data_IF_636052543466
#
_entry.id   IF_636052543466
#
_cell.length_a   1.000
_cell.length_b   1.000
_cell.length_c   1.000
_cell.angle_alpha   90.00
_cell.angle_beta   90.00
_cell.angle_gamma   90.00
#
_symmetry.space_group_name_H-M   'P 1'
#
loop_
_entity.id
_entity.type
_entity.pdbx_description
1 polymer ?
#
# COMPACT_ATOMS: atom_id res chain seq x y z
N UNK A 1 1.34 -26.28 5.09
CA UNK A 1 1.70 -24.83 6.31
C UNK A 1 2.16 -25.27 7.43
N UNK A 2 1.61 -26.52 7.79
CA UNK A 2 1.72 -26.60 9.18
C UNK A 2 3.23 -27.70 9.64
N UNK A 3 3.93 -27.49 8.56
CA UNK A 3 5.40 -28.01 8.16
C UNK A 3 6.46 -27.07 7.71
N UNK A 4 5.90 -26.13 7.88
CA UNK A 4 7.07 -24.87 7.58
C UNK A 4 8.23 -24.44 8.74
N UNK A 5 9.12 -24.93 8.61
CA UNK A 5 10.54 -24.85 9.59
C UNK A 5 10.64 -23.93 10.73
N UNK A 6 10.09 -22.88 10.04
CA UNK A 6 9.69 -21.42 10.78
C UNK A 6 8.60 -20.61 10.63
N UNK A 7 7.63 -21.66 10.97
CA UNK A 7 6.30 -21.11 11.32
C UNK A 7 6.19 -20.45 12.66
N UNK A 8 6.34 -20.25 13.72
CA UNK A 8 6.47 -19.44 14.76
C UNK A 8 7.54 -18.41 15.23
N UNK A 9 8.47 -18.40 13.57
CA UNK A 9 9.48 -17.33 13.09
C UNK A 9 8.89 -15.63 13.27
N UNK A 10 9.13 -14.99 14.10
CA UNK A 10 8.85 -13.63 14.14
C UNK A 10 10.21 -12.99 13.54
N UNK A 11 9.59 -11.92 12.46
CA UNK A 11 10.42 -11.39 11.85
C UNK A 11 11.07 -9.71 12.59
N UNK A 12 12.23 -9.78 12.28
CA UNK A 12 13.16 -8.82 13.12
C UNK A 12 12.42 -7.42 11.90
N UNK A 13 12.51 -6.44 12.95
CA UNK A 13 12.21 -5.06 11.94
C UNK A 13 13.04 -4.33 10.12
N UNK A 14 14.36 -5.05 10.36
CA UNK A 14 15.04 -5.09 8.96
C UNK A 14 14.65 -6.46 8.20
N UNK A 15 14.11 -7.66 8.45
CA UNK A 15 13.80 -8.26 7.77
C UNK A 15 12.09 -8.11 7.18
N UNK A 16 11.37 -7.75 8.00
CA UNK A 16 10.30 -6.98 7.86
C UNK A 16 10.20 -5.92 6.39
N UNK A 17 11.09 -5.25 6.65
CA UNK A 17 11.14 -4.13 5.77
C UNK A 17 12.06 -4.36 4.29
N UNK A 18 13.04 -5.65 4.33
CA UNK A 18 13.25 -6.32 3.28
C UNK A 18 11.96 -7.39 2.19
N UNK A 19 11.07 -7.86 3.40
CA UNK A 19 10.36 -8.48 3.00
C UNK A 19 8.93 -7.43 1.89
N UNK A 20 8.41 -6.56 2.85
CA UNK A 20 7.63 -5.30 2.30
C UNK A 20 8.19 -4.59 0.92
N UNK A 21 10.04 -4.99 1.02
CA UNK A 21 10.68 -4.25 -0.21
C UNK A 21 10.34 -5.26 -1.44
N UNK A 22 10.42 -6.66 -1.54
CA UNK A 22 10.28 -7.43 -2.66
C UNK A 22 8.75 -7.65 -2.68
N UNK A 23 8.00 -7.27 -1.88
CA UNK A 23 6.29 -7.53 -2.00
C UNK A 23 5.97 -6.36 -3.01
N UNK A 24 6.74 -4.94 -2.78
CA UNK A 24 6.52 -3.76 -3.33
C UNK A 24 6.66 -4.04 -4.75
N UNK A 25 8.17 -4.25 -5.05
CA UNK A 25 8.66 -4.49 -6.30
C UNK A 25 8.15 -5.14 -7.16
N UNK A 26 7.78 -6.35 -6.81
CA UNK A 26 6.73 -7.81 -7.19
C UNK A 26 5.43 -7.17 -7.49
N UNK A 27 4.93 -6.05 -6.68
CA UNK A 27 3.52 -5.18 -7.61
C UNK A 27 4.01 -4.50 -8.66
N UNK A 28 4.67 -3.88 -8.47
CA UNK A 28 5.48 -2.68 -9.16
C UNK A 28 5.66 -3.39 -11.11
N UNK A 29 6.02 -4.56 -10.76
CA UNK A 29 6.32 -5.78 -11.67
C UNK A 29 4.99 -5.60 -13.24
N UNK A 30 3.89 -5.46 -12.52
CA UNK A 30 2.56 -5.84 -13.32
C UNK A 30 2.42 -4.65 -14.40
N UNK A 31 3.37 -3.26 -13.70
CA UNK A 31 3.07 -2.41 -14.97
C UNK A 31 4.52 -1.70 -15.12
N UNK A 32 5.02 -1.93 -16.02
CA UNK A 32 6.05 -1.74 -16.80
C UNK A 32 7.05 -0.32 -16.39
N UNK A 33 6.48 0.37 -16.49
CA UNK A 33 6.12 1.78 -15.84
C UNK A 33 6.65 2.28 -14.84
N UNK A 34 6.09 1.18 -13.55
CA UNK A 34 5.79 1.16 -12.00
C UNK A 34 7.54 0.85 -11.29
N UNK A 35 8.41 0.01 -12.55
CA UNK A 35 9.44 -0.35 -12.18
C UNK A 35 10.27 0.55 -10.63
N UNK A 36 10.13 0.55 -9.28
CA UNK A 36 11.20 1.57 -8.15
C UNK A 36 9.88 2.32 -7.94
N UNK A 37 8.68 2.56 -8.40
CA UNK A 37 7.54 3.35 -8.11
C UNK A 37 7.30 3.32 -6.28
N UNK A 38 7.40 1.78 -5.82
CA UNK A 38 6.79 1.78 -4.58
C UNK A 38 8.36 2.20 -3.42
N UNK A 39 9.08 2.01 -3.84
CA UNK A 39 10.50 2.49 -3.48
C UNK A 39 10.55 3.84 -3.28
N UNK A 40 10.15 4.53 -4.43
CA UNK A 40 9.99 5.97 -4.48
C UNK A 40 9.24 6.56 -3.45
N UNK A 41 7.93 6.31 -3.61
CA UNK A 41 6.82 6.57 -2.76
C UNK A 41 7.27 6.43 -1.75
N UNK A 42 7.74 5.41 -1.09
CA UNK A 42 7.94 5.24 0.27
C UNK A 42 9.23 6.11 1.08
N UNK A 43 10.05 6.43 0.28
CA UNK A 43 11.07 7.08 0.46
C UNK A 43 10.84 8.43 0.65
N UNK A 44 10.06 9.18 0.14
CA UNK A 44 9.18 10.49 -0.22
C UNK A 44 8.70 10.31 1.05
N UNK A 45 7.29 9.64 1.47
CA UNK A 45 6.39 9.63 2.37
C UNK A 45 7.45 10.05 3.81
N UNK A 46 8.32 8.48 4.21
CA UNK A 46 8.98 8.67 5.48
C UNK A 46 9.55 10.20 5.51
N UNK A 47 10.07 10.77 4.22
CA UNK A 47 10.94 12.13 4.40
C UNK A 47 9.91 12.95 4.68
N UNK A 48 8.58 12.94 4.05
CA UNK A 48 7.76 13.95 4.48
C UNK A 48 7.09 13.93 5.91
N UNK A 49 7.02 13.17 6.39
CA UNK A 49 6.51 12.61 7.67
C UNK A 49 7.71 12.85 8.66
N UNK A 50 9.07 12.52 8.54
CA UNK A 50 9.98 13.24 9.41
C UNK A 50 9.76 14.76 9.15
N UNK A 51 9.88 15.28 8.25
CA UNK A 51 9.74 16.94 8.38
C UNK A 51 9.10 17.40 8.93
N UNK A 52 7.16 16.61 8.82
CA UNK A 52 6.35 16.89 9.56
C UNK A 52 6.28 16.71 11.46
N UNK A 53 7.78 16.14 11.84
CA UNK A 53 7.99 15.44 13.40
C UNK A 53 7.34 14.54 13.77
N UNK A 54 6.67 13.37 13.07
CA UNK A 54 6.18 12.37 13.32
C UNK A 54 7.25 11.46 13.75
N UNK A 55 6.39 10.60 14.72
CA UNK A 55 8.20 9.60 15.49
C UNK A 55 8.80 8.49 14.70
N UNK A 56 9.81 8.32 15.03
CA UNK A 56 10.58 7.77 14.27
C UNK A 56 9.89 5.98 13.90
N UNK A 57 9.02 5.74 14.93
CA UNK A 57 8.21 4.38 14.74
C UNK A 57 6.66 4.33 13.63
N UNK A 58 6.20 6.12 13.63
CA UNK A 58 5.48 6.10 12.35
C UNK A 58 5.78 6.55 11.21
N UNK A 59 7.00 7.68 10.83
CA UNK A 59 7.87 7.35 9.84
C UNK A 59 8.08 5.85 9.02
N UNK A 60 8.53 5.14 10.02
CA UNK A 60 8.44 3.41 9.51
C UNK A 60 7.31 3.23 8.77
N UNK A 61 6.11 3.40 9.93
CA UNK A 61 4.34 2.87 9.50
C UNK A 61 4.76 3.50 7.98
N UNK A 62 4.70 4.58 8.04
CA UNK A 62 4.49 5.25 6.81
C UNK A 62 5.45 4.65 5.43
N UNK A 63 5.99 4.67 5.73
CA UNK A 63 7.14 4.46 4.81
C UNK A 63 7.07 2.93 4.22
N UNK A 64 6.53 1.86 5.30
CA UNK A 64 6.25 0.66 5.07
C UNK A 64 4.54 0.72 4.21
N UNK A 65 3.95 1.46 4.51
CA UNK A 65 2.50 1.59 4.34
C UNK A 65 2.45 2.05 2.79
N UNK A 66 3.69 3.00 2.41
CA UNK A 66 4.85 2.95 0.87
C UNK A 66 5.22 1.95 0.03
N UNK A 67 5.21 1.08 0.41
CA UNK A 67 6.34 0.15 -0.15
C UNK A 67 4.90 -0.74 -0.86
N UNK A 68 3.98 -0.92 -0.02
CA UNK A 68 2.75 -1.78 -0.26
C UNK A 68 1.90 -1.49 -0.69
N UNK A 69 1.46 0.19 -0.97
CA UNK A 69 0.48 0.79 -1.35
C UNK A 69 -0.38 0.43 -2.34
N UNK A 70 -0.35 0.00 -3.67
CA UNK A 70 -0.41 -1.00 -4.52
C UNK A 70 -0.26 -2.10 -4.88
N UNK A 71 0.07 -2.57 -3.83
CA UNK A 71 -0.11 -3.91 -3.85
C UNK A 71 -1.80 -4.52 -4.45
N UNK A 72 -2.33 -3.88 -4.24
CA UNK A 72 -4.22 -4.68 -4.89
C UNK A 72 -4.18 -4.36 -5.91
N UNK A 73 -3.32 -3.52 -7.01
CA UNK A 73 -3.32 -3.42 -8.84
C UNK A 73 -3.22 -4.85 -8.96
N UNK A 74 -2.58 -6.04 -8.44
CA UNK A 74 -2.60 -7.21 -8.93
C UNK A 74 -4.40 -7.69 -9.19
N UNK A 75 -4.79 -7.32 -8.57
CA UNK A 75 -6.77 -7.80 -8.49
C UNK A 75 -7.17 -6.97 -9.69
N UNK A 76 -6.50 -6.18 -10.89
CA UNK A 76 -6.75 -5.30 -12.13
C UNK A 76 -6.26 -5.97 -13.12
N UNK A 77 -7.15 -6.08 -14.13
CA UNK A 77 -6.70 -6.79 -15.18
C UNK A 77 -5.70 -6.04 -15.83
N UNK A 78 -4.40 -6.17 -16.72
CA UNK A 78 -3.61 -5.45 -17.64
C UNK A 78 -4.34 -4.82 -18.70
N UNK A 79 -5.30 -5.67 -19.58
CA UNK A 79 -6.05 -4.60 -20.57
C UNK A 79 -6.93 -3.73 -20.18
N UNK A 80 -7.22 -2.94 -18.31
CA UNK A 80 -7.28 -2.32 -18.20
C UNK A 80 -6.33 -1.16 -17.86
N UNK A 81 -5.34 -1.14 -16.99
CA UNK A 81 -4.32 -0.55 -16.96
C UNK A 81 -3.39 0.22 -17.86
N UNK A 82 -3.42 -0.41 -19.15
CA UNK A 82 -2.70 -0.71 -20.01
C UNK A 82 -3.60 -0.22 -21.34
N UNK A 83 -4.76 0.24 -21.23
CA UNK A 83 -5.95 0.45 -22.19
C UNK A 83 -5.88 1.88 -22.57
N UNK A 84 -5.52 1.77 -23.73
CA UNK A 84 -5.45 3.23 -24.88
C UNK A 84 -6.79 3.84 -25.00
N UNK A 85 -6.65 5.07 -24.48
CA UNK A 85 -7.59 6.13 -24.47
C UNK A 85 -8.46 6.21 -22.64
N UNK A 86 -9.72 7.16 -22.58
CA UNK A 86 -10.22 6.62 -21.32
C UNK A 86 -10.68 5.48 -20.95
N UNK A 87 -10.56 5.50 -19.64
CA UNK A 87 -11.71 4.32 -19.00
C UNK A 87 -12.90 4.91 -19.09
N UNK A 88 -13.47 3.77 -19.19
CA UNK A 88 -15.31 4.06 -18.94
C UNK A 88 -15.35 3.93 -17.78
N UNK A 89 -16.77 3.95 -17.29
CA UNK A 89 -16.85 4.27 -15.82
C UNK A 89 -16.58 2.90 -14.93
N UNK A 90 -17.13 1.69 -15.55
CA UNK A 90 -16.75 0.42 -14.67
C UNK A 90 -15.32 0.50 -15.10
N UNK A 91 -14.09 0.38 -15.57
CA UNK A 91 -13.05 -0.05 -15.64
C UNK A 91 -12.69 1.12 -14.62
N UNK A 92 -13.16 2.42 -14.60
CA UNK A 92 -12.73 3.73 -13.69
C UNK A 92 -13.21 2.47 -12.32
N UNK A 93 -14.10 2.41 -11.57
CA UNK A 93 -14.45 1.69 -10.54
C UNK A 93 -13.34 0.48 -10.31
N UNK A 94 -13.31 -0.53 -10.57
CA UNK A 94 -12.20 -1.44 -10.92
C UNK A 94 -10.92 -0.83 -10.63
N UNK A 95 -10.27 -0.13 -11.17
CA UNK A 95 -9.06 0.76 -10.69
C UNK A 95 -8.98 1.57 -9.18
N UNK A 96 -10.32 1.69 -8.46
CA UNK A 96 -10.66 2.35 -7.59
C UNK A 96 -10.45 1.38 -6.26
N UNK A 97 -10.56 0.08 -7.14
CA UNK A 97 -10.28 -1.33 -6.01
C UNK A 97 -9.58 -1.22 -5.39
N UNK A 98 -8.30 -1.21 -5.76
CA UNK A 98 -7.02 -1.52 -5.53
C UNK A 98 -6.80 -1.14 -4.26
N UNK A 99 -6.71 0.40 -3.82
CA UNK A 99 -6.73 0.29 -2.29
C UNK A 99 -7.60 -0.70 -1.08
N UNK A 100 -8.69 -0.99 -1.58
CA UNK A 100 -9.26 -1.72 -0.83
C UNK A 100 -8.72 -3.65 -0.70
N UNK A 101 -8.29 -3.82 -1.99
CA UNK A 101 -7.49 -4.74 -2.43
C UNK A 101 -6.20 -5.05 -1.35
N UNK A 102 -5.36 -3.95 -1.80
CA UNK A 102 -4.96 -3.73 -1.01
C UNK A 102 -4.38 -4.30 0.64
N UNK A 103 -5.46 -3.03 1.26
CA UNK A 103 -6.04 -3.84 2.25
C UNK A 103 -6.47 -5.03 3.11
N UNK A 104 -6.97 -5.21 2.52
CA UNK A 104 -7.58 -6.78 2.11
C UNK A 104 -6.06 -7.95 2.06
N UNK A 105 -5.34 -7.97 1.19
CA UNK A 105 -4.29 -8.81 1.10
C UNK A 105 -3.56 -8.86 2.52
N UNK A 106 -3.20 -7.49 2.78
CA UNK A 106 -1.97 -6.84 3.81
C UNK A 106 -2.86 -7.46 5.44
N UNK A 107 -4.06 -7.04 5.25
CA UNK A 107 -5.12 -7.59 6.99
C UNK A 107 -5.12 -8.96 7.10
N UNK A 108 -4.63 -9.78 5.92
CA UNK A 108 -4.38 -11.59 6.52
C UNK A 108 -3.13 -11.95 7.14
N UNK A 109 -2.05 -10.73 7.18
CA UNK A 109 -0.77 -10.88 7.92
C UNK A 109 -0.99 -10.50 9.12
N UNK A 110 -0.75 -11.09 10.39
CA UNK A 110 -0.97 -10.81 11.55
C UNK A 110 0.30 -9.88 11.67
N UNK A 111 0.14 -8.78 12.53
CA UNK A 111 1.18 -7.41 12.90
C UNK A 111 1.00 -6.82 11.49
N UNK A 112 0.29 -6.76 10.51
CA UNK A 112 0.56 -6.17 9.51
C UNK A 112 -0.55 -4.99 9.45
N UNK A 113 -1.49 -4.93 10.40
CA UNK A 113 -3.03 -4.37 10.31
C UNK A 113 -3.12 -3.02 10.26
N UNK A 114 -1.45 -2.04 11.21
CA UNK A 114 -1.55 -0.23 10.73
C UNK A 114 -0.57 -0.42 9.28
N UNK A 115 0.11 -0.86 8.78
CA UNK A 115 0.72 -1.04 7.01
C UNK A 115 -0.69 -1.24 6.72
N UNK A 116 -1.58 -1.85 6.75
CA UNK A 116 -2.71 -2.34 5.92
C UNK A 116 -3.73 -0.94 6.33
N UNK A 117 -3.99 -0.29 7.44
CA UNK A 117 -4.51 0.40 7.38
C UNK A 117 -4.11 2.06 6.40
N UNK A 118 -3.06 2.16 6.76
CA UNK A 118 -2.36 3.46 6.05
C UNK A 118 -2.45 3.43 4.68
N UNK A 119 -1.95 1.89 4.22
CA UNK A 119 -1.86 1.36 2.63
C UNK A 119 -2.88 1.46 1.61
N UNK A 120 -4.09 1.25 2.95
CA UNK A 120 -5.43 1.08 2.13
C UNK A 120 -6.20 2.72 1.88
N UNK A 121 -5.85 3.55 2.63
CA UNK A 121 -6.30 4.89 2.70
C UNK A 121 -5.51 5.97 1.55
N UNK A 122 -4.41 5.49 0.89
CA UNK A 122 -3.42 6.43 0.07
C UNK A 122 -4.37 7.07 -1.00
N UNK A 123 -5.50 6.55 -1.43
CA UNK A 123 -6.54 7.44 -1.85
C UNK A 123 -7.47 8.07 -1.35
N UNK A 124 -7.74 8.61 0.05
CA UNK A 124 -8.43 9.13 0.67
C UNK A 124 -7.94 10.29 0.66
N UNK A 125 -9.01 11.74 0.90
CA UNK A 125 -9.02 12.84 0.70
C UNK A 125 -9.65 13.36 2.04
N UNK A 126 -9.19 14.57 2.75
CA UNK A 126 -9.24 15.10 3.80
C UNK A 126 -10.46 15.33 3.59
N UNK A 127 -10.87 16.05 2.63
CA UNK A 127 -12.38 16.35 2.63
C UNK A 127 -13.87 15.03 2.11
N UNK A 128 -12.97 14.00 2.63
CA UNK A 128 -14.10 13.37 2.02
C UNK A 128 -14.92 12.51 1.12
N UNK A 129 -13.95 13.33 -0.17
CA UNK A 129 -13.93 12.88 -1.47
C UNK A 129 -13.44 12.01 -2.23
N UNK A 130 -12.66 11.15 -0.92
CA UNK A 130 -11.57 9.96 -1.75
C UNK A 130 -12.30 8.88 -1.61
N UNK A 131 -11.40 7.49 -1.78
CA UNK A 131 -11.96 6.38 -2.25
C UNK A 131 -11.07 5.67 -0.99
N UNK A 132 -11.43 3.95 -0.52
CA UNK A 132 -12.39 3.31 -1.39
C UNK A 132 -13.29 3.72 0.13
N UNK A 133 -12.74 4.20 1.38
CA UNK A 133 -14.13 4.47 2.47
C UNK A 133 -14.91 5.58 2.57
N UNK A 134 -14.65 6.68 1.66
CA UNK A 134 -14.80 8.29 1.59
C UNK A 134 -14.32 9.09 2.77
N UNK A 135 -13.65 8.11 3.73
CA UNK A 135 -12.85 8.88 4.83
C UNK A 135 -12.63 10.66 4.83
N UNK A 136 -12.85 11.33 5.79
CA UNK A 136 -12.82 12.84 5.89
C UNK A 136 -11.68 12.77 6.85
N UNK A 137 -10.50 13.73 6.94
CA UNK A 137 -9.56 13.69 7.29
C UNK A 137 -9.60 13.54 9.59
N UNK A 138 -10.43 13.62 9.90
CA UNK A 138 -11.25 13.66 11.22
C UNK A 138 -10.54 11.42 11.61
N UNK A 139 -11.55 11.02 10.49
CA UNK A 139 -11.08 9.11 10.36
C UNK A 139 -9.89 8.97 9.79
N UNK A 140 -9.09 9.77 9.11
CA UNK A 140 -8.03 9.46 8.73
C UNK A 140 -6.57 9.80 10.04
N UNK A 141 -6.57 8.74 11.12
CA UNK A 141 -5.54 9.51 12.06
C UNK A 141 -4.03 9.50 11.05
N UNK A 142 -3.02 10.47 11.46
CA UNK A 142 -1.85 10.54 11.28
C UNK A 142 -1.67 9.68 12.22
N UNK A 143 -0.99 8.96 11.67
CA UNK A 143 0.48 7.63 12.57
C UNK A 143 0.41 8.34 13.66
#
# INVERSE_FOLDING_TARGET
LDQAPDRDRTLTEPELDELLTAIGDFADLKCPFAIGHSRGVADLAAEAARRAGLSEADTRLVRRAGLVHDLGRLGVPNSVWEKPGPLTEAERERVRLHPYLTGRILRRVKGLADVAAVAAAHHERLDGSGYPLGAGGAALTPC
#
